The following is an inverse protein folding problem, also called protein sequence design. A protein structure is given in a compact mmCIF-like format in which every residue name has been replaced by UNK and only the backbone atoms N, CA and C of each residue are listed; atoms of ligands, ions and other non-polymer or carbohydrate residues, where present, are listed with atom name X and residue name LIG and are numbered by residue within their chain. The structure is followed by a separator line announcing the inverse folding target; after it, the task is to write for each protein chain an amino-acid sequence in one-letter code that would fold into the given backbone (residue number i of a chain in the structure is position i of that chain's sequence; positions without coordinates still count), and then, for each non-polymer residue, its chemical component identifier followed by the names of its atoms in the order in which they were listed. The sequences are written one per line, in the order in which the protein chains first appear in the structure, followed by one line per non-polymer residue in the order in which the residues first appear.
data_IF_067213730796
#
_entry.id   IF_067213730796
#
_cell.length_a   1.000
_cell.length_b   1.000
_cell.length_c   1.000
_cell.angle_alpha   90.00
_cell.angle_beta   90.00
_cell.angle_gamma   90.00
#
_symmetry.space_group_name_H-M   'P 1'
#
loop_
_entity.id
_entity.type
_entity.pdbx_description
1 polymer ?
#
# COMPACT_ATOMS: atom_id res chain seq x y z
N UNK A 1 23.81 15.12 -24.36
CA UNK A 1 22.94 13.50 -24.21
C UNK A 1 22.67 13.68 -22.57
N UNK A 2 21.81 14.32 -22.35
CA UNK A 2 21.27 14.62 -21.00
C UNK A 2 20.50 13.58 -20.67
N UNK A 3 21.20 12.74 -19.27
CA UNK A 3 20.45 12.60 -18.66
C UNK A 3 19.91 12.97 -17.56
N UNK A 4 18.30 12.99 -17.85
CA UNK A 4 17.93 13.14 -16.72
C UNK A 4 17.57 12.76 -15.89
N UNK A 5 18.47 12.95 -14.82
CA UNK A 5 18.77 12.59 -13.77
C UNK A 5 17.60 13.04 -12.43
N UNK A 6 16.84 12.12 -12.31
CA UNK A 6 16.18 11.89 -11.83
C UNK A 6 15.92 12.78 -10.16
N UNK A 7 15.12 13.79 -10.30
CA UNK A 7 15.11 14.63 -9.03
C UNK A 7 15.25 14.09 -7.80
N UNK A 8 14.67 12.71 -8.22
CA UNK A 8 14.86 11.65 -6.59
C UNK A 8 16.27 11.41 -6.52
N UNK A 9 17.08 11.58 -7.35
CA UNK A 9 18.26 11.36 -6.76
C UNK A 9 19.37 11.85 -6.01
N UNK A 10 18.82 12.98 -6.17
CA UNK A 10 19.27 14.48 -4.90
C UNK A 10 18.61 14.64 -4.05
N UNK A 11 18.32 13.14 -3.25
CA UNK A 11 18.22 13.82 -1.94
C UNK A 11 19.74 13.65 -1.27
N UNK A 12 20.38 14.97 -1.21
CA UNK A 12 21.41 14.95 -0.56
C UNK A 12 20.85 14.42 1.07
N UNK A 13 21.58 14.08 2.06
CA UNK A 13 21.36 13.27 3.15
C UNK A 13 21.44 14.77 3.73
N UNK A 14 20.35 15.69 4.06
CA UNK A 14 20.26 16.53 5.17
C UNK A 14 20.22 15.87 6.37
N UNK A 15 20.89 16.49 7.53
CA UNK A 15 21.27 15.71 8.66
C UNK A 15 19.89 15.64 9.09
N UNK A 16 19.14 14.82 9.50
CA UNK A 16 17.78 15.03 9.83
C UNK A 16 17.59 15.22 10.95
N UNK A 17 17.82 16.38 11.64
CA UNK A 17 17.08 16.42 12.93
C UNK A 17 15.44 15.84 12.92
N UNK A 18 15.38 15.39 13.92
CA UNK A 18 13.41 15.10 13.45
C UNK A 18 12.62 16.33 13.93
N UNK A 19 11.37 16.84 13.35
CA UNK A 19 10.84 18.13 13.53
C UNK A 19 10.68 18.12 15.32
N UNK A 20 10.88 19.15 15.73
CA UNK A 20 10.89 19.96 17.24
C UNK A 20 9.57 19.19 17.91
N UNK A 21 8.55 18.85 17.28
CA UNK A 21 7.08 17.85 17.71
C UNK A 21 7.46 16.85 17.57
N UNK A 22 8.01 15.93 17.41
CA UNK A 22 8.44 14.34 17.51
C UNK A 22 8.81 14.54 18.79
N UNK A 23 7.88 14.01 19.89
CA UNK A 23 8.20 13.85 20.78
C UNK A 23 8.79 11.81 20.84
N UNK A 24 9.39 11.31 22.45
CA UNK A 24 9.89 10.31 22.36
C UNK A 24 8.93 9.21 23.05
N UNK A 25 7.71 10.29 23.39
CA UNK A 25 6.39 9.22 23.69
C UNK A 25 5.48 9.31 22.67
N UNK A 26 5.58 9.74 21.41
CA UNK A 26 4.50 9.63 20.24
C UNK A 26 4.89 8.34 19.59
N UNK A 27 4.02 7.52 19.28
CA UNK A 27 3.52 6.22 18.76
C UNK A 27 4.64 6.29 17.23
N UNK A 28 4.68 7.49 16.89
CA UNK A 28 5.34 7.20 15.47
C UNK A 28 6.83 7.62 15.52
N UNK A 29 7.15 8.38 16.89
CA UNK A 29 8.86 8.33 17.06
C UNK A 29 8.50 6.59 17.68
N UNK A 30 8.60 5.93 18.10
CA UNK A 30 8.63 4.58 17.88
C UNK A 30 8.50 3.48 17.02
N UNK A 31 7.95 4.24 15.88
CA UNK A 31 7.67 3.45 14.56
C UNK A 31 8.81 3.50 14.10
N UNK A 32 9.99 2.56 14.28
CA UNK A 32 11.09 2.49 13.53
C UNK A 32 11.00 2.05 12.09
N UNK A 33 9.92 1.58 11.47
CA UNK A 33 9.68 0.79 10.62
C UNK A 33 8.55 1.86 9.37
N UNK A 34 8.29 2.83 9.76
CA UNK A 34 8.08 3.98 9.08
C UNK A 34 6.29 3.73 8.28
N UNK A 35 5.89 2.57 8.30
CA UNK A 35 4.89 1.26 7.85
C UNK A 35 3.64 2.49 6.60
N UNK A 36 3.32 3.26 7.50
CA UNK A 36 2.79 4.34 6.80
C UNK A 36 3.12 5.36 5.64
N UNK A 37 4.26 5.30 5.56
CA UNK A 37 5.57 6.23 4.17
C UNK A 37 6.38 5.01 3.36
N UNK A 38 6.07 3.76 3.65
CA UNK A 38 5.98 2.72 2.44
C UNK A 38 4.98 2.16 2.10
N UNK A 39 4.17 2.10 2.24
CA UNK A 39 2.55 1.97 1.25
C UNK A 39 1.29 2.70 0.71
N UNK A 40 1.13 2.71 -0.26
CA UNK A 40 -0.29 3.15 -0.18
C UNK A 40 -1.50 2.30 -0.45
N UNK A 41 -2.70 2.64 0.11
CA UNK A 41 -3.79 1.56 0.15
C UNK A 41 -4.41 2.73 -0.85
N UNK A 42 -5.04 1.78 -1.80
CA UNK A 42 -5.66 2.49 -2.93
C UNK A 42 -7.05 1.92 -3.24
N UNK A 43 -8.42 2.63 -2.75
CA UNK A 43 -9.57 1.71 -2.64
C UNK A 43 -10.09 1.37 -4.68
N UNK A 44 -10.68 0.51 -4.14
CA UNK A 44 -11.20 -0.31 -5.87
C UNK A 44 -12.56 -0.21 -5.68
N UNK A 45 -13.38 -0.21 -6.98
CA UNK A 45 -14.90 -0.40 -6.80
C UNK A 45 -14.86 -1.71 -6.29
N UNK A 46 -16.15 -2.45 -5.73
CA UNK A 46 -16.50 -3.93 -5.58
C UNK A 46 -16.34 -5.01 -6.41
N UNK A 47 -15.32 -5.83 -6.55
CA UNK A 47 -15.46 -6.80 -7.63
C UNK A 47 -16.46 -7.53 -7.62
N UNK A 48 -17.32 -8.05 -8.58
CA UNK A 48 -18.43 -8.71 -8.81
C UNK A 48 -18.13 -9.77 -9.79
N UNK A 49 -18.15 -9.13 -10.88
CA UNK A 49 -17.75 -10.48 -12.16
C UNK A 49 -16.38 -11.12 -12.23
N UNK A 50 -16.65 -11.88 -13.49
CA UNK A 50 -15.14 -12.66 -13.39
C UNK A 50 -14.12 -11.81 -14.41
N UNK A 51 -14.77 -11.27 -14.85
CA UNK A 51 -13.58 -10.08 -15.49
C UNK A 51 -12.62 -8.94 -14.75
N UNK A 52 -13.90 -8.71 -13.20
CA UNK A 52 -13.29 -7.73 -12.67
C UNK A 52 -12.22 -8.31 -11.53
N UNK A 53 -12.32 -9.59 -11.27
CA UNK A 53 -11.61 -10.68 -10.49
C UNK A 53 -10.29 -11.12 -11.96
N UNK A 54 -10.30 -11.34 -13.04
CA UNK A 54 -9.25 -11.13 -13.87
C UNK A 54 -8.11 -10.00 -14.05
N UNK A 55 -8.95 -9.21 -13.98
CA UNK A 55 -8.15 -8.02 -13.56
C UNK A 55 -7.52 -7.48 -12.60
N UNK A 56 -8.09 -7.80 -11.35
CA UNK A 56 -7.30 -8.38 -10.22
C UNK A 56 -6.38 -9.37 -10.03
N UNK A 57 -6.03 -10.05 -10.42
CA UNK A 57 -5.22 -11.61 -11.18
C UNK A 57 -4.07 -10.49 -11.51
N UNK A 58 -4.16 -9.51 -13.31
CA UNK A 58 -3.62 -8.90 -13.50
C UNK A 58 -1.92 -7.95 -12.08
N UNK A 59 -2.95 -7.41 -11.65
CA UNK A 59 -2.80 -6.12 -10.61
C UNK A 59 -2.10 -6.93 -9.48
N UNK A 60 -2.47 -7.97 -9.26
CA UNK A 60 -1.80 -9.33 -7.87
C UNK A 60 -0.51 -10.24 -8.07
N UNK A 61 -0.54 -9.91 -9.74
CA UNK A 61 0.76 -10.49 -10.22
C UNK A 61 2.17 -10.01 -10.25
N UNK A 62 1.85 -8.48 -10.15
CA UNK A 62 2.84 -7.67 -10.24
C UNK A 62 3.53 -7.61 -8.52
N UNK A 63 4.49 -7.56 -9.10
CA UNK A 63 5.85 -6.94 -7.60
C UNK A 63 4.91 -6.01 -6.87
N UNK A 64 5.11 -5.74 -5.27
CA UNK A 64 4.59 -5.41 -4.14
C UNK A 64 2.93 -4.80 -4.70
N UNK A 65 2.22 -5.23 -5.25
CA UNK A 65 0.73 -5.46 -4.81
C UNK A 65 0.10 -6.41 -4.46
N UNK A 66 -0.47 -6.29 -3.77
CA UNK A 66 -1.97 -7.27 -2.24
C UNK A 66 -2.79 -6.49 -2.83
N UNK A 67 -3.95 -7.66 -2.84
CA UNK A 67 -5.98 -7.23 -2.66
C UNK A 67 -5.57 -7.73 -1.44
N UNK A 68 -6.44 -6.64 -1.01
CA UNK A 68 -7.34 -6.65 0.21
C UNK A 68 -8.54 -6.36 0.55
N UNK A 69 -9.67 -6.89 1.38
CA UNK A 69 -10.64 -6.45 1.58
C UNK A 69 -10.81 -6.17 2.69
N UNK A 70 -11.58 -5.27 4.00
CA UNK A 70 -11.85 -4.76 5.24
C UNK A 70 -13.13 -3.98 5.41
N UNK A 71 -13.45 -4.16 6.85
CA UNK A 71 -15.07 -3.34 6.51
C UNK A 71 -15.22 -2.25 5.26
N UNK A 72 -14.35 -1.47 5.02
CA UNK A 72 -14.62 -0.34 4.66
C UNK A 72 -14.66 -1.02 2.72
N UNK A 73 -14.41 -1.56 2.08
CA UNK A 73 -14.46 -2.73 0.76
C UNK A 73 -13.00 -3.19 0.44
N UNK A 74 -12.78 -2.65 -0.85
CA UNK A 74 -11.42 -3.74 -1.77
C UNK A 74 -10.56 -2.44 -1.57
N UNK A 75 -9.31 -3.19 -1.69
CA UNK A 75 -8.40 -2.36 -1.77
C UNK A 75 -6.88 -2.78 -2.58
N UNK A 76 -6.03 -2.21 -3.04
CA UNK A 76 -4.74 -2.32 -3.56
C UNK A 76 -4.08 -1.85 -2.92
N UNK A 77 -3.01 -2.88 -2.01
CA UNK A 77 -1.97 -2.24 -1.27
C UNK A 77 -0.58 -2.45 -2.40
N UNK A 78 0.07 -1.34 -2.18
CA UNK A 78 1.08 -1.08 -2.80
C UNK A 78 2.55 -0.59 -2.08
N UNK A 79 3.43 -1.54 -2.23
CA UNK A 79 4.45 -1.38 -1.51
C UNK A 79 5.09 0.03 -2.61
N UNK A 80 5.50 0.90 -1.61
CA UNK A 80 6.25 1.96 -2.28
C UNK A 80 7.06 3.06 -1.35
N UNK A 81 8.49 3.11 -1.72
CA UNK A 81 8.36 3.87 -0.20
C UNK A 81 7.70 6.10 -0.68
N UNK A 82 7.47 6.40 -0.02
CA UNK A 82 7.54 8.07 0.14
C UNK A 82 8.99 8.45 0.19
N UNK A 83 9.25 9.09 -1.05
CA UNK A 83 10.57 9.96 -1.98
C UNK A 83 10.91 11.01 -0.48
N UNK A 84 10.30 11.52 0.47
CA UNK A 84 10.08 12.21 1.48
C UNK A 84 10.91 11.41 2.95
N UNK A 85 10.70 10.29 2.39
CA UNK A 85 11.11 9.36 4.17
C UNK A 85 12.64 9.37 4.13
N UNK A 86 13.25 10.25 5.24
CA UNK A 86 14.49 9.70 5.53
C UNK A 86 14.93 8.50 5.82
N UNK A 87 16.67 8.62 6.32
CA UNK A 87 16.65 7.54 7.26
C UNK A 87 16.71 7.86 8.77
N UNK A 88 16.10 6.97 8.98
CA UNK A 88 15.85 6.30 10.79
C UNK A 88 13.98 6.76 10.93
N UNK A 89 13.57 6.54 9.90
CA UNK A 89 11.51 6.79 9.39
C UNK A 89 11.12 8.33 9.89
N UNK A 90 12.35 9.09 9.41
CA UNK A 90 11.83 10.65 9.66
C UNK A 90 11.15 11.34 8.67
N UNK A 91 9.74 11.97 8.35
CA UNK A 91 8.99 12.92 7.16
C UNK A 91 10.36 14.28 6.90
N UNK A 92 11.20 13.94 5.63
CA UNK A 92 11.60 15.07 5.40
C UNK A 92 10.80 16.00 5.44
N UNK A 93 9.46 16.39 5.13
CA UNK A 93 8.66 17.86 4.78
C UNK A 93 7.40 17.31 5.98
N UNK A 94 7.48 17.25 7.08
CA UNK A 94 6.31 16.69 7.86
C UNK A 94 5.77 18.05 8.17
N UNK A 95 6.25 19.15 8.32
CA UNK A 95 5.15 20.44 8.50
C UNK A 95 4.45 21.08 7.01
N UNK A 96 4.94 20.37 6.11
CA UNK A 96 4.63 20.35 4.68
C UNK A 96 3.73 19.56 4.13
N UNK A 97 3.72 18.67 4.93
CA UNK A 97 2.87 17.16 4.19
C UNK A 97 1.46 16.80 3.55
N UNK A 98 1.54 16.51 2.44
CA UNK A 98 -0.35 16.57 1.91
C UNK A 98 -1.07 16.08 2.84
N UNK A 99 -2.64 16.89 2.30
CA UNK A 99 -3.20 16.50 3.48
C UNK A 99 -3.89 15.24 3.74
N UNK A 100 -3.52 14.23 3.12
CA UNK A 100 -4.10 12.62 3.26
C UNK A 100 -3.01 12.69 4.38
N UNK A 101 -1.81 12.65 4.78
CA UNK A 101 -0.68 12.44 5.62
C UNK A 101 -1.06 13.26 7.07
N UNK A 102 -1.56 14.45 6.52
CA UNK A 102 -2.15 15.72 8.30
C UNK A 102 -3.51 14.35 8.57
N UNK A 103 -4.25 13.78 8.11
CA UNK A 103 -5.53 13.58 8.44
C UNK A 103 -4.97 11.94 9.11
N UNK A 104 -4.22 11.91 8.78
CA UNK A 104 -3.92 10.13 9.20
C UNK A 104 -3.50 10.54 10.79
N UNK A 105 -4.36 9.59 11.43
CA UNK A 105 -4.45 9.49 12.90
C UNK A 105 -3.16 8.19 13.30
N UNK A 106 -2.94 8.73 14.63
CA UNK A 106 -1.58 7.25 14.97
C UNK A 106 -2.57 6.45 15.85
N UNK A 107 -3.76 6.82 16.14
CA UNK A 107 -4.67 5.95 17.56
C UNK A 107 -4.68 4.87 17.60
N UNK A 108 -4.90 3.93 16.64
CA UNK A 108 -4.86 2.62 15.80
C UNK A 108 -4.54 3.03 14.43
N UNK A 109 -2.88 2.18 14.38
CA UNK A 109 -2.47 2.09 12.64
C UNK A 109 -1.63 0.87 12.53
N UNK A 110 -1.04 0.71 11.41
CA UNK A 110 0.07 -0.50 11.39
C UNK A 110 0.86 -0.47 12.38
N UNK A 111 1.13 0.44 12.91
CA UNK A 111 1.92 -0.06 14.11
C UNK A 111 1.19 -0.90 15.44
N UNK A 112 0.24 -0.98 16.02
CA UNK A 112 -0.74 -1.99 16.56
C UNK A 112 -1.01 -2.89 15.59
N UNK A 113 -1.50 -3.26 14.47
CA UNK A 113 -1.86 -3.91 14.02
C UNK A 113 -1.71 -4.39 12.29
N UNK A 114 -1.55 -4.93 11.69
CA UNK A 114 -1.04 -5.09 10.29
C UNK A 114 -2.07 -5.00 9.14
N UNK A 115 -2.10 -4.37 8.15
CA UNK A 115 -3.49 -4.46 7.31
C UNK A 115 -3.81 -5.78 6.97
N UNK A 116 -2.78 -6.53 6.87
CA UNK A 116 -2.76 -8.14 6.37
C UNK A 116 -3.82 -8.74 7.44
N UNK A 117 -3.77 -8.12 8.84
CA UNK A 117 -4.51 -9.19 10.32
C UNK A 117 -5.60 -8.27 10.51
N UNK A 118 -5.16 -7.58 9.92
CA UNK A 118 -6.99 -6.28 10.29
C UNK A 118 -7.93 -6.75 8.83
N UNK A 119 -7.40 -7.63 7.89
CA UNK A 119 -8.49 -7.80 6.90
C UNK A 119 -8.87 -8.82 6.77
N UNK A 120 -10.60 -8.59 6.01
CA UNK A 120 -10.90 -9.85 6.47
C UNK A 120 -10.60 -11.35 4.88
N UNK A 121 -10.36 -10.52 3.77
CA UNK A 121 -9.31 -11.39 2.78
C UNK A 121 -8.19 -10.25 1.91
N UNK A 122 -7.12 -11.38 2.03
CA UNK A 122 -5.71 -10.95 1.97
C UNK A 122 -5.14 -11.46 0.71
N UNK A 123 -4.77 -11.56 -0.18
CA UNK A 123 -4.37 -11.90 -1.63
C UNK A 123 -3.34 -11.20 -1.65
N UNK A 124 -1.96 -12.24 -1.70
CA UNK A 124 -0.31 -11.67 -1.77
C UNK A 124 0.22 -12.18 -3.05
N UNK A 125 -0.72 -12.75 -4.23
CA UNK A 125 -0.10 -13.50 -5.02
C UNK A 125 -1.30 -14.08 -5.97
N UNK A 126 -0.78 -13.97 -7.41
CA UNK A 126 -1.66 -14.59 -8.48
C UNK A 126 -2.63 -15.93 -7.85
N UNK A 127 -1.81 -16.78 -7.55
CA UNK A 127 -2.21 -18.06 -7.13
C UNK A 127 -3.34 -18.21 -5.86
N UNK A 128 -2.78 -17.08 -4.96
CA UNK A 128 -3.80 -17.12 -3.74
C UNK A 128 -5.06 -16.84 -4.19
N UNK A 129 -5.28 -15.59 -4.93
CA UNK A 129 -6.45 -15.06 -5.79
C UNK A 129 -7.21 -15.81 -6.54
N UNK A 130 -6.41 -16.72 -7.15
CA UNK A 130 -7.12 -17.23 -8.48
C UNK A 130 -7.66 -18.56 -7.52
N UNK A 131 -6.75 -19.00 -6.34
CA UNK A 131 -7.74 -20.13 -5.69
C UNK A 131 -8.83 -19.83 -5.23
N UNK A 132 -9.13 -18.26 -4.74
CA UNK A 132 -10.38 -17.98 -4.32
C UNK A 132 -11.32 -17.42 -5.57
N UNK A 133 -11.06 -17.19 -6.53
CA UNK A 133 -11.72 -17.43 -7.53
C UNK A 133 -12.16 -18.80 -7.93
N UNK A 134 -11.84 -19.52 -8.21
CA UNK A 134 -11.96 -20.98 -8.26
C UNK A 134 -13.60 -21.13 -7.88
N UNK A 135 -13.08 -20.87 -5.84
CA UNK A 135 -14.35 -21.64 -5.05
C UNK A 135 -15.47 -20.09 -5.48
N UNK A 136 -15.24 -19.42 -5.81
CA UNK A 136 -16.43 -18.25 -5.88
C UNK A 136 -17.26 -18.32 -7.18
N UNK A 137 -17.04 -18.50 -8.24
CA UNK A 137 -17.26 -19.04 -9.42
C UNK A 137 -17.05 -20.08 -10.23
N UNK A 138 -18.28 -20.74 -10.75
CA UNK A 138 -18.57 -21.88 -11.21
C UNK A 138 -17.74 -21.81 -12.73
N UNK A 139 -17.18 -22.75 -13.12
CA UNK A 139 -16.55 -22.63 -14.67
C UNK A 139 -15.47 -21.11 -15.06
N UNK A 140 -14.83 -20.92 -13.73
CA UNK A 140 -13.51 -20.35 -13.63
C UNK A 140 -12.70 -20.47 -14.75
N UNK A 141 -12.03 -21.18 -14.84
CA UNK A 141 -11.48 -21.65 -16.11
C UNK A 141 -12.07 -21.28 -17.65
N UNK A 142 -12.80 -21.24 -17.57
CA UNK A 142 -13.81 -21.18 -18.73
C UNK A 142 -13.97 -19.70 -18.99
N UNK A 143 -13.68 -18.73 -18.49
CA UNK A 143 -14.34 -17.37 -18.20
C UNK A 143 -13.62 -16.65 -19.66
N UNK A 144 -13.07 -16.95 -20.47
CA UNK A 144 -12.58 -16.05 -21.45
C UNK A 144 -13.39 -16.86 -22.80
N UNK A 145 -14.15 -18.07 -22.49
CA UNK A 145 -14.71 -18.89 -23.68
C UNK A 145 -16.02 -17.39 -24.51
N UNK A 146 -16.48 -16.66 -23.80
CA UNK A 146 -17.49 -15.55 -24.22
C UNK A 146 -16.67 -14.27 -25.17
N UNK A 147 -15.33 -14.29 -25.13
CA UNK A 147 -14.54 -13.59 -26.52
C UNK A 147 -13.83 -14.43 -27.71
N UNK A 148 -14.69 -15.54 -27.98
CA UNK A 148 -14.28 -16.65 -28.57
C UNK A 148 -15.27 -16.26 -30.26
#
# INVERSE_FOLDING_TARGET
MDLNMNAKDQIELVDATPPSNVTIDNKCGKCTKSICCNSINQKIPTPKSKEDFDHLLWQVSHENINVFKDADGWFLHIFTNCSHLLPGGVCGIYENRPWVCREYTNDFCEFDESIKDASELWFSSHKKLEKYCRKRFKKWKKRFEIYK
#
